data_IF_402022033648
#
_entry.id   IF_402022033648
#
_cell.length_a   1.000
_cell.length_b   1.000
_cell.length_c   1.000
_cell.angle_alpha   90.00
_cell.angle_beta   90.00
_cell.angle_gamma   90.00
#
_symmetry.space_group_name_H-M   'P 1'
#
loop_
_entity.id
_entity.type
_entity.pdbx_description
1 polymer ?
#
# COMPACT_ATOMS: atom_id res chain seq x y z
N UNK A 1 25.71 6.31 -12.47
CA UNK A 1 24.61 5.35 -11.35
C UNK A 1 23.61 5.63 -11.88
N UNK A 2 22.58 5.11 -12.10
CA UNK A 2 20.94 5.40 -12.03
C UNK A 2 20.37 5.62 -10.72
N UNK A 3 20.01 7.16 -10.44
CA UNK A 3 19.59 7.42 -9.24
C UNK A 3 18.11 6.96 -9.31
N UNK A 4 17.77 5.53 -9.14
CA UNK A 4 16.16 5.24 -9.18
C UNK A 4 15.52 6.09 -7.66
N UNK A 5 15.41 7.18 -8.31
CA UNK A 5 14.34 8.01 -6.86
C UNK A 5 13.11 7.59 -6.74
N UNK A 6 13.38 6.39 -6.05
CA UNK A 6 11.85 5.59 -5.80
C UNK A 6 10.70 6.39 -5.06
N UNK A 7 9.56 6.19 -5.96
CA UNK A 7 8.84 7.39 -5.26
C UNK A 7 7.84 7.03 -3.99
N UNK A 8 7.27 7.77 -3.23
CA UNK A 8 6.88 7.85 -1.87
C UNK A 8 5.56 6.69 -2.20
N UNK A 9 5.62 5.28 -1.27
CA UNK A 9 4.26 4.67 -1.16
C UNK A 9 3.08 4.91 -1.41
N UNK A 10 2.05 5.37 -2.07
CA UNK A 10 0.66 5.42 -1.95
C UNK A 10 -0.16 4.70 -1.01
N UNK A 11 -0.39 5.10 0.15
CA UNK A 11 -1.18 4.40 1.08
C UNK A 11 -2.91 4.32 0.48
N UNK A 12 -3.07 2.82 0.14
CA UNK A 12 -3.85 2.18 -0.08
C UNK A 12 -4.53 1.02 1.02
N UNK A 13 -6.04 0.92 0.65
CA UNK A 13 -6.68 -0.04 1.23
C UNK A 13 -6.71 -1.43 0.38
N UNK A 14 -6.41 -2.78 0.27
CA UNK A 14 -6.69 -3.94 -0.36
C UNK A 14 -7.45 -4.20 -0.85
N UNK A 15 -8.81 -3.80 -1.05
CA UNK A 15 -10.07 -3.49 -1.45
C UNK A 15 -9.60 -2.61 -2.51
N UNK A 16 -8.83 -1.89 -2.80
CA UNK A 16 -8.50 -1.11 -4.13
C UNK A 16 -7.47 -1.95 -5.05
N UNK A 17 -6.77 -2.63 -4.46
CA UNK A 17 -6.04 -3.69 -4.98
C UNK A 17 -6.33 -4.74 -6.08
N UNK A 18 -7.21 -4.33 -7.31
CA UNK A 18 -7.35 -4.99 -7.97
C UNK A 18 -7.07 -4.81 -9.27
N UNK A 19 -6.92 -6.09 -10.79
CA UNK A 19 -6.46 -6.34 -11.92
C UNK A 19 -6.64 -4.64 -12.53
N UNK A 20 -7.64 -3.85 -12.56
CA UNK A 20 -8.38 -3.05 -12.90
C UNK A 20 -8.29 -1.36 -12.37
N UNK A 21 -8.16 -1.15 -11.22
CA UNK A 21 -7.68 -0.38 -10.13
C UNK A 21 -6.03 0.77 -10.93
N UNK A 22 -6.04 2.25 -10.61
CA UNK A 22 -5.11 2.87 -11.02
C UNK A 22 -3.93 2.23 -10.17
N UNK A 23 -3.82 1.22 -9.43
CA UNK A 23 -3.46 0.75 -7.97
C UNK A 23 -2.26 -0.34 -8.85
N UNK A 24 -2.97 -1.15 -9.51
CA UNK A 24 -2.39 -2.09 -10.24
C UNK A 24 -1.70 -1.90 -11.77
N UNK A 25 -0.40 -1.69 -10.78
CA UNK A 25 0.82 -1.29 -12.26
C UNK A 25 1.97 -1.64 -11.68
N UNK A 26 2.71 -2.26 -12.69
CA UNK A 26 4.30 -2.32 -12.46
C UNK A 26 5.25 -1.08 -12.46
N UNK A 27 5.82 -1.16 -11.22
CA UNK A 27 7.07 -0.86 -10.45
C UNK A 27 6.37 0.26 -9.98
N UNK A 28 4.29 0.58 -9.54
CA UNK A 28 4.07 1.13 -8.66
C UNK A 28 4.34 1.43 -7.23
N UNK A 29 4.63 2.28 -6.66
CA UNK A 29 5.19 1.94 -4.95
C UNK A 29 3.91 2.24 -3.95
N UNK A 30 3.59 1.19 -3.09
CA UNK A 30 2.56 1.07 -2.75
C UNK A 30 2.57 0.73 -1.01
N UNK A 31 1.93 1.73 -0.13
CA UNK A 31 1.59 0.77 0.98
C UNK A 31 0.44 0.34 1.50
N UNK A 32 0.30 -1.20 2.15
CA UNK A 32 -1.15 -1.86 2.61
C UNK A 32 -0.86 -1.85 3.86
N UNK A 33 -1.88 -2.04 4.24
CA UNK A 33 -2.16 -2.28 6.05
C UNK A 33 -3.10 -3.44 6.09
N UNK A 34 -2.94 -4.23 6.39
CA UNK A 34 -3.53 -5.38 6.57
C UNK A 34 -3.18 -6.78 8.14
N UNK A 35 -4.30 -7.82 8.19
CA UNK A 35 -3.82 -8.61 9.33
C UNK A 35 -3.32 -10.00 8.21
N UNK A 36 -2.20 -10.31 9.04
CA UNK A 36 -1.44 -11.25 8.76
C UNK A 36 -2.30 -12.55 8.80
N UNK A 37 -2.56 -13.57 7.87
CA UNK A 37 -3.23 -14.59 7.82
C UNK A 37 -2.46 -16.08 8.14
N UNK A 38 -1.32 -15.75 7.75
CA UNK A 38 -0.16 -16.73 7.88
C UNK A 38 1.59 -16.51 7.05
N UNK A 39 1.97 -16.68 7.69
CA UNK A 39 3.46 -17.16 6.67
C UNK A 39 3.88 -18.28 7.03
N UNK A 40 4.07 -18.51 5.89
CA UNK A 40 4.87 -20.16 5.49
C UNK A 40 6.66 -19.86 5.38
N UNK A 41 7.44 -20.31 6.59
CA UNK A 41 8.53 -20.25 6.85
C UNK A 41 9.34 -20.98 5.60
N UNK A 42 8.99 -22.24 5.19
CA UNK A 42 9.53 -22.71 4.01
C UNK A 42 9.58 -22.13 2.78
N UNK A 43 8.44 -21.44 2.38
CA UNK A 43 8.11 -20.39 1.38
C UNK A 43 8.44 -18.93 1.22
N UNK A 44 9.04 -18.85 2.87
CA UNK A 44 8.78 -17.43 3.08
C UNK A 44 7.59 -16.62 2.54
N UNK A 45 6.41 -16.76 2.52
CA UNK A 45 5.59 -16.28 1.90
C UNK A 45 4.29 -16.09 2.98
N UNK A 46 3.86 -14.84 2.63
CA UNK A 46 3.15 -14.32 3.86
C UNK A 46 1.57 -13.62 3.05
N UNK A 47 0.25 -14.03 3.77
CA UNK A 47 -0.75 -13.83 3.04
C UNK A 47 -1.54 -12.55 4.39
N UNK A 48 -1.59 -11.41 3.59
CA UNK A 48 -2.87 -10.74 4.23
C UNK A 48 -3.99 -10.79 3.06
N UNK A 49 -4.85 -10.42 4.37
CA UNK A 49 -6.73 -10.34 3.93
C UNK A 49 -7.04 -9.56 4.29
N UNK A 50 -8.14 -9.44 3.85
CA UNK A 50 -9.51 -8.03 4.08
C UNK A 50 -10.98 -8.76 3.14
N UNK A 51 -11.81 -9.27 4.31
CA UNK A 51 -12.84 -9.90 3.56
C UNK A 51 -12.40 -10.78 2.51
N UNK A 52 -12.90 -10.78 1.54
CA UNK A 52 -12.89 -11.88 0.24
C UNK A 52 -11.52 -11.57 -0.73
N UNK A 53 -10.99 -10.45 -0.22
CA UNK A 53 -9.51 -10.37 -0.61
C UNK A 53 -8.21 -10.61 -0.18
N UNK A 54 -7.34 -11.25 -0.53
CA UNK A 54 -6.12 -12.17 0.07
C UNK A 54 -4.98 -11.46 -1.16
N UNK A 55 -3.83 -11.23 -0.59
CA UNK A 55 -2.77 -10.59 -0.88
C UNK A 55 -1.53 -11.56 -0.64
N UNK A 56 -1.08 -12.35 -1.43
CA UNK A 56 0.38 -13.05 -1.39
C UNK A 56 1.59 -12.26 -1.65
N UNK A 57 2.27 -12.44 -0.49
CA UNK A 57 3.44 -11.59 -0.38
C UNK A 57 4.65 -12.60 -0.51
N UNK A 58 5.54 -12.51 -1.29
CA UNK A 58 6.75 -13.42 -1.41
C UNK A 58 7.70 -12.42 -0.60
N UNK A 59 8.16 -13.08 0.44
CA UNK A 59 9.68 -12.13 1.06
C UNK A 59 10.98 -12.41 0.85
N UNK A 60 10.96 -13.69 -0.18
CA UNK A 60 12.90 -14.19 -0.54
C UNK A 60 13.24 -13.09 -1.66
N UNK A 61 12.32 -12.82 -2.20
CA UNK A 61 12.64 -11.28 -3.47
C UNK A 61 12.40 -9.88 -2.88
N UNK A 62 12.57 -8.91 -1.65
CA UNK A 62 12.79 -7.75 -1.55
C UNK A 62 12.58 -7.15 -2.50
N UNK A 63 12.62 -7.46 -3.78
CA UNK A 63 12.04 -6.80 -5.23
C UNK A 63 10.72 -6.30 -5.15
N UNK A 64 9.54 -7.16 -4.31
CA UNK A 64 8.31 -6.81 -4.47
C UNK A 64 7.54 -6.50 -3.19
N UNK A 65 8.57 -6.59 -2.17
CA UNK A 65 8.28 -5.67 -0.87
C UNK A 65 9.34 -5.64 0.03
N UNK A 66 9.85 -3.84 -0.73
CA UNK A 66 10.62 -3.36 0.28
C UNK A 66 10.60 -3.42 1.97
N UNK A 67 9.32 -3.38 2.58
CA UNK A 67 9.60 -2.84 4.21
C UNK A 67 8.12 -3.76 4.16
N UNK A 68 8.46 -4.85 5.47
CA UNK A 68 7.08 -4.77 6.60
C UNK A 68 7.40 -4.23 7.97
N UNK A 69 6.55 -4.34 8.53
CA UNK A 69 6.26 -3.60 9.93
C UNK A 69 4.65 -4.15 10.63
N UNK A 70 5.22 -4.92 12.00
CA UNK A 70 4.07 -4.86 12.90
C UNK A 70 3.29 -3.97 13.26
N UNK A 71 2.23 -4.18 13.12
CA UNK A 71 1.14 -2.34 13.67
C UNK A 71 -0.05 -2.79 14.54
N UNK A 72 0.56 -4.35 15.43
CA UNK A 72 -0.61 -4.91 16.14
C UNK A 72 -0.31 -3.61 16.90
N UNK A 73 -2.07 -3.76 17.63
CA UNK A 73 -2.60 -2.48 18.48
C UNK A 73 -2.71 -0.92 17.80
N UNK A 74 -2.79 -0.91 16.52
CA UNK A 74 -3.00 0.40 15.37
C UNK A 74 -4.94 0.05 15.39
N UNK A 75 -5.53 0.89 15.62
CA UNK A 75 -6.82 1.52 15.22
C UNK A 75 -7.21 1.31 13.62
N UNK A 76 -7.89 0.28 13.24
CA UNK A 76 -8.09 0.52 11.23
C UNK A 76 -8.93 0.79 11.66
N UNK A 77 -9.93 1.76 11.90
CA UNK A 77 -10.96 2.30 11.73
C UNK A 77 -10.23 4.07 11.59
N UNK A 78 -9.69 4.58 12.50
CA UNK A 78 -8.78 5.38 12.57
C UNK A 78 -7.88 5.48 11.46
N UNK A 79 -7.05 4.45 11.35
CA UNK A 79 -6.24 4.33 10.26
C UNK A 79 -6.95 4.92 8.89
N UNK A 80 -7.87 4.10 8.37
CA UNK A 80 -8.66 4.54 7.14
C UNK A 80 -9.02 5.74 6.89
N UNK A 81 -10.07 6.34 8.01
CA UNK A 81 -10.00 7.43 7.94
C UNK A 81 -8.91 8.80 7.67
N UNK A 82 -7.83 8.14 8.33
CA UNK A 82 -6.26 8.96 8.18
C UNK A 82 -5.81 9.09 6.81
N UNK A 83 -6.26 7.81 5.90
CA UNK A 83 -5.97 7.93 4.37
C UNK A 83 -6.59 8.65 4.11
N UNK A 84 -7.96 8.66 3.98
CA UNK A 84 -9.54 9.68 3.15
C UNK A 84 -9.12 10.92 3.29
N UNK A 85 -8.05 11.56 4.64
CA UNK A 85 -8.02 12.93 4.70
C UNK A 85 -6.90 12.92 4.03
N UNK A 86 -5.97 12.29 4.40
CA UNK A 86 -4.66 12.35 3.34
C UNK A 86 -4.73 12.81 1.98
N UNK A 87 -6.01 12.16 1.16
CA UNK A 87 -6.14 12.31 -0.08
C UNK A 87 -6.69 13.35 -0.52
N UNK A 88 -7.78 13.71 0.24
CA UNK A 88 -8.57 15.17 0.06
C UNK A 88 -7.20 16.38 0.51
N UNK A 89 -7.04 16.13 1.10
CA UNK A 89 -5.94 17.09 1.30
C UNK A 89 -5.10 17.29 0.21
N UNK A 90 -4.44 16.20 -0.56
CA UNK A 90 -3.69 16.04 -1.71
C UNK A 90 -4.52 16.90 -2.72
N UNK A 91 -5.97 15.90 -3.12
CA UNK A 91 -6.68 16.70 -4.36
C UNK A 91 -6.72 18.66 -4.23
N UNK A 92 -6.84 18.79 -2.74
CA UNK A 92 -7.45 20.28 -2.73
C UNK A 92 -5.92 20.97 -3.30
N UNK A 93 -4.66 20.68 -2.60
CA UNK A 93 -3.25 21.53 -3.07
C UNK A 93 -3.15 21.23 -4.60
N UNK A 94 -3.25 19.63 -5.34
CA UNK A 94 -3.32 19.94 -6.75
C UNK A 94 -4.23 21.09 -7.12
N UNK A 95 -5.19 21.18 -7.04
CA UNK A 95 -6.49 21.91 -7.56
C UNK A 95 -5.98 23.14 -7.45
N UNK A 96 -5.40 23.70 -5.98
CA UNK A 96 -4.59 25.15 -6.35
C UNK A 96 -3.27 25.03 -6.62
N UNK A 97 -2.49 23.97 -6.91
CA UNK A 97 -1.39 24.23 -8.04
C UNK A 97 -1.99 24.64 -9.47
N UNK A 98 -2.97 23.97 -9.70
CA UNK A 98 -3.55 24.14 -10.88
C UNK A 98 -4.28 25.50 -11.33
N UNK A 99 -4.60 26.03 -9.98
CA UNK A 99 -5.14 27.48 -10.66
C UNK A 99 -4.31 28.67 -10.58
N UNK A 100 -3.03 27.94 -9.70
CA UNK A 100 -1.76 29.15 -10.27
C UNK A 100 -0.98 29.46 -11.53
N UNK A 101 -1.59 28.83 -12.40
CA UNK A 101 -0.54 28.28 -13.35
C UNK A 101 -1.53 28.70 -14.91
#
# INVERSE_FOLDING_TARGET
>A
MANSQIESGAPISLQELYPFSPFFKEALSLRVTRLLRGYSIDTAVGVIEDGEKSLKINTQHLRDARTGRNVDGVDMNLYRKTIELLRQFLEVEEDNRNMVK
#
